data_IF_872936802313
#
_entry.id   IF_872936802313
#
_cell.length_a   1.000
_cell.length_b   1.000
_cell.length_c   1.000
_cell.angle_alpha   90.00
_cell.angle_beta   90.00
_cell.angle_gamma   90.00
#
_symmetry.space_group_name_H-M   'P 1'
#
loop_
_entity.id
_entity.type
_entity.pdbx_description
1 polymer ?
#
# COMPACT_ATOMS: atom_id res chain seq x y z
N UNK A 1 7.43 -3.81 -10.52
CA UNK A 1 5.68 -4.20 -10.41
C UNK A 1 4.89 -2.81 -11.30
N UNK A 2 4.47 -3.05 -12.07
CA UNK A 2 3.78 -2.03 -12.62
C UNK A 2 3.11 -1.08 -11.94
N UNK A 3 3.18 -0.07 -11.55
CA UNK A 3 2.58 1.49 -11.39
C UNK A 3 2.28 1.69 -12.83
N UNK A 4 1.57 1.70 -13.63
CA UNK A 4 0.95 2.47 -15.01
C UNK A 4 -0.77 2.61 -14.82
N UNK A 5 -1.41 3.89 -14.56
CA UNK A 5 -1.63 4.96 -15.35
C UNK A 5 -1.82 5.94 -14.70
N UNK A 6 -1.19 7.57 -14.97
CA UNK A 6 -0.54 8.53 -14.64
C UNK A 6 -1.82 9.41 -15.10
N UNK A 7 -2.80 9.07 -14.87
CA UNK A 7 -4.28 9.86 -15.28
C UNK A 7 -5.02 9.22 -16.74
N UNK A 8 -6.60 9.45 -15.98
CA UNK A 8 -7.91 9.33 -16.49
C UNK A 8 -9.01 8.28 -16.57
N UNK A 9 -8.75 6.65 -15.98
CA UNK A 9 -9.80 5.95 -15.88
C UNK A 9 -9.05 5.01 -14.54
N UNK A 10 -7.48 4.43 -14.69
CA UNK A 10 -7.03 3.75 -13.82
C UNK A 10 -7.17 3.88 -12.28
N UNK A 11 -6.83 5.35 -12.14
CA UNK A 11 -6.23 6.17 -10.89
C UNK A 11 -7.19 5.73 -9.10
N UNK A 12 -7.74 5.55 -9.63
CA UNK A 12 -9.06 5.01 -8.61
C UNK A 12 -8.57 3.28 -8.26
N UNK A 13 -7.85 2.54 -8.91
CA UNK A 13 -8.05 1.18 -8.69
C UNK A 13 -6.55 1.10 -7.85
N UNK A 14 -5.90 1.75 -7.35
CA UNK A 14 -5.28 1.94 -6.21
C UNK A 14 -5.15 2.71 -5.22
N UNK A 15 -6.21 3.64 -5.51
CA UNK A 15 -6.69 4.82 -3.92
C UNK A 15 -6.62 4.16 -2.75
N UNK A 16 -7.39 3.11 -2.79
CA UNK A 16 -7.19 2.15 -1.47
C UNK A 16 -5.99 1.89 -0.93
N UNK A 17 -5.26 0.98 -1.37
CA UNK A 17 -3.68 0.83 -1.08
C UNK A 17 -2.91 2.31 -0.74
N UNK A 18 -2.87 3.57 -1.38
CA UNK A 18 -2.24 4.68 -1.73
C UNK A 18 -2.60 4.86 0.20
N UNK A 19 -3.90 4.90 0.45
CA UNK A 19 -4.38 5.33 1.49
C UNK A 19 -3.70 4.69 2.78
N UNK A 20 -4.01 3.50 2.82
CA UNK A 20 -3.44 2.75 4.01
C UNK A 20 -2.13 2.66 3.99
N UNK A 21 -1.30 2.29 3.19
CA UNK A 21 0.04 2.76 3.29
C UNK A 21 0.45 4.09 3.61
N UNK A 22 -0.45 4.87 3.32
CA UNK A 22 0.34 6.16 4.12
C UNK A 22 -0.54 6.64 4.78
N UNK A 23 -1.82 5.80 5.44
CA UNK A 23 -2.10 5.68 6.96
C UNK A 23 -0.97 4.82 7.97
N UNK A 24 -0.60 4.22 7.08
CA UNK A 24 0.50 3.24 8.17
C UNK A 24 1.94 3.36 8.45
N UNK A 25 2.29 4.22 7.47
CA UNK A 25 3.47 4.91 7.86
C UNK A 25 3.61 6.21 8.38
N UNK A 26 2.46 6.91 8.69
CA UNK A 26 2.37 8.13 9.67
C UNK A 26 2.03 7.44 10.94
N UNK A 27 1.87 6.03 11.28
CA UNK A 27 1.27 5.50 12.80
C UNK A 27 2.64 5.32 13.56
N UNK A 28 2.21 5.40 14.81
CA UNK A 28 3.55 5.52 15.51
C UNK A 28 4.17 4.04 15.63
N UNK A 29 5.05 3.32 15.32
CA UNK A 29 5.70 1.96 14.59
C UNK A 29 5.79 1.16 16.82
N UNK A 30 5.64 -0.22 16.46
CA UNK A 30 5.59 -0.86 15.15
C UNK A 30 4.46 -1.08 14.83
N UNK A 31 4.03 -1.25 13.31
CA UNK A 31 2.66 -1.27 12.19
C UNK A 31 3.54 -2.42 11.92
N UNK A 32 1.70 -3.49 11.07
CA UNK A 32 1.60 -4.55 10.45
C UNK A 32 0.32 -3.94 9.47
N UNK A 33 0.31 -4.60 8.54
CA UNK A 33 -0.26 -4.28 7.53
C UNK A 33 -1.11 -5.65 7.32
N UNK A 34 -2.36 -6.02 7.20
CA UNK A 34 -2.80 -7.32 6.86
C UNK A 34 -3.02 -7.55 5.27
N UNK A 35 -2.96 -7.90 4.38
CA UNK A 35 -3.76 -7.72 3.28
C UNK A 35 -3.54 -9.29 2.67
N UNK A 36 -4.25 -9.47 1.22
CA UNK A 36 -4.40 -10.43 0.74
C UNK A 36 -3.32 -10.59 -0.32
N UNK A 37 -3.34 -9.10 -1.35
CA UNK A 37 -2.74 -9.07 -2.25
C UNK A 37 -1.40 -8.27 -1.88
N UNK A 38 0.12 -8.97 -1.46
CA UNK A 38 1.33 -8.28 -0.89
C UNK A 38 2.27 -7.97 -1.97
N UNK A 39 1.63 -7.80 -3.40
CA UNK A 39 2.66 -7.35 -4.74
C UNK A 39 2.06 -5.95 -4.85
N UNK A 40 0.68 -5.40 -4.81
CA UNK A 40 0.55 -4.22 -4.78
C UNK A 40 0.83 -3.31 -3.56
N UNK A 41 0.86 -3.60 -2.18
CA UNK A 41 0.39 -2.93 -1.34
C UNK A 41 1.95 -2.70 -0.71
N UNK A 42 2.70 -3.82 -0.73
CA UNK A 42 3.82 -4.00 0.05
C UNK A 42 4.99 -2.63 -0.68
N UNK A 43 4.93 -2.44 -2.08
CA UNK A 43 5.92 -1.53 -2.41
C UNK A 43 5.73 -0.06 -1.74
N UNK A 44 4.35 0.35 -1.32
CA UNK A 44 3.90 1.89 -0.94
C UNK A 44 4.33 1.59 0.49
N UNK A 45 4.40 0.52 1.56
CA UNK A 45 4.38 0.82 3.03
C UNK A 45 5.73 0.81 3.48
N UNK A 46 6.61 1.03 2.83
CA UNK A 46 8.23 1.46 2.91
C UNK A 46 8.72 0.41 3.91
N UNK A 47 10.09 0.93 4.37
CA UNK A 47 10.72 -0.56 5.12
C UNK A 47 10.44 -0.59 6.96
N UNK A 48 9.70 0.50 7.21
CA UNK A 48 9.09 0.51 8.51
C UNK A 48 7.93 -0.46 9.06
N UNK A 49 7.01 -0.42 8.00
CA UNK A 49 5.65 -0.94 8.20
C UNK A 49 5.89 -2.57 7.63
N UNK A 50 5.51 -3.21 7.96
CA UNK A 50 5.79 -4.88 7.92
C UNK A 50 4.05 -5.19 7.47
N UNK A 51 4.23 -6.14 6.35
CA UNK A 51 3.34 -6.62 5.38
C UNK A 51 3.45 -7.95 5.33
N UNK A 52 2.14 -8.21 5.61
CA UNK A 52 1.62 -9.80 5.66
C UNK A 52 0.49 -10.51 4.90
N UNK A 53 0.09 -11.76 4.73
CA UNK A 53 -0.98 -11.96 3.98
C UNK A 53 -1.84 -12.36 5.21
N UNK A 54 -2.91 -12.30 4.80
CA UNK A 54 -4.27 -12.71 5.60
C UNK A 54 -4.28 -13.91 5.25
#
# INVERSE_FOLDING_TARGET
MRMKDSGRTGGHKYALDAIVAATARAAQPPVTVLTPDLDDLKPLCGKQVEVRQV
#
